data_IF_518112011869
#
_entry.id   IF_518112011869
#
_cell.length_a   1.000
_cell.length_b   1.000
_cell.length_c   1.000
_cell.angle_alpha   90.00
_cell.angle_beta   90.00
_cell.angle_gamma   90.00
#
_symmetry.space_group_name_H-M   'P 1'
#
loop_
_entity.id
_entity.type
_entity.pdbx_description
1 polymer ?
#
# COMPACT_ATOMS: atom_id res chain seq x y z
N UNK A 1 -8.60 30.12 5.33
CA UNK A 1 -8.24 28.53 4.68
C UNK A 1 -9.34 28.09 3.38
N UNK A 2 -9.36 27.36 2.41
CA UNK A 2 -10.06 26.82 1.66
C UNK A 2 -11.14 27.04 1.40
N UNK A 3 -11.91 26.82 0.64
CA UNK A 3 -13.38 26.75 0.35
C UNK A 3 -13.96 25.30 0.18
N UNK A 4 -12.85 24.65 0.12
CA UNK A 4 -12.98 22.84 -0.42
C UNK A 4 -11.76 22.71 0.14
N UNK A 5 -11.50 22.08 1.19
CA UNK A 5 -10.45 21.40 1.56
C UNK A 5 -9.89 19.53 1.55
N UNK A 6 -8.73 19.30 1.09
CA UNK A 6 -8.51 17.73 0.75
C UNK A 6 -7.79 17.69 2.37
N UNK A 7 -7.85 15.93 3.29
CA UNK A 7 -7.25 15.63 4.06
C UNK A 7 -6.73 14.52 3.90
N UNK A 8 -5.14 14.62 4.89
CA UNK A 8 -4.91 13.36 4.38
C UNK A 8 -4.53 12.73 6.01
N UNK A 9 -5.75 11.24 5.68
CA UNK A 9 -6.11 10.83 6.58
C UNK A 9 -4.93 9.82 7.35
N UNK A 10 -4.06 9.21 6.52
CA UNK A 10 -3.02 8.28 7.10
C UNK A 10 -1.57 8.53 6.15
N UNK A 11 -0.67 8.19 6.89
CA UNK A 11 0.67 8.27 6.04
C UNK A 11 1.29 7.27 7.04
N UNK A 12 1.37 5.98 6.19
CA UNK A 12 2.39 5.13 7.26
C UNK A 12 3.40 4.85 6.22
N UNK A 13 5.34 4.50 6.27
CA UNK A 13 6.23 4.08 5.75
C UNK A 13 7.40 3.03 6.31
N UNK A 14 7.41 2.12 5.60
CA UNK A 14 7.84 1.19 5.95
C UNK A 14 8.83 0.81 4.48
N UNK A 15 10.09 -0.61 5.39
CA UNK A 15 11.04 -0.68 4.28
C UNK A 15 10.65 -2.29 4.68
N UNK A 16 10.98 -3.07 3.41
CA UNK A 16 11.59 -4.58 3.28
C UNK A 16 12.82 -4.81 3.64
N UNK A 17 13.06 -5.91 4.04
CA UNK A 17 14.75 -6.27 3.21
C UNK A 17 14.90 -6.23 2.25
N UNK A 18 16.09 -6.33 1.54
CA UNK A 18 16.63 -6.23 0.44
C UNK A 18 17.31 -7.13 -0.41
N UNK A 19 17.52 -8.23 0.86
CA UNK A 19 18.28 -9.60 0.67
C UNK A 19 17.73 -10.56 -0.26
N UNK A 20 17.71 -11.41 -0.81
CA UNK A 20 17.32 -12.74 -1.89
C UNK A 20 17.37 -13.51 -0.64
N UNK A 21 16.15 -14.16 -0.38
CA UNK A 21 15.76 -15.41 0.73
C UNK A 21 15.62 -14.42 2.00
N UNK A 22 15.35 -13.80 2.16
CA UNK A 22 14.76 -13.36 3.70
C UNK A 22 13.38 -12.40 3.77
N UNK A 23 12.74 -13.05 2.62
CA UNK A 23 11.31 -12.65 2.86
C UNK A 23 10.94 -13.76 1.09
N UNK A 24 9.36 -13.44 1.54
CA UNK A 24 8.60 -14.38 0.60
C UNK A 24 8.56 -13.04 -0.78
N UNK A 25 8.94 -13.13 -2.43
CA UNK A 25 8.72 -12.17 -3.11
C UNK A 25 7.56 -11.55 -3.66
N UNK A 26 6.83 -12.85 -3.34
CA UNK A 26 5.34 -12.73 -4.04
C UNK A 26 4.13 -12.48 -3.21
N UNK A 27 5.06 -11.64 -1.94
CA UNK A 27 3.87 -10.66 -1.44
C UNK A 27 4.92 -9.51 -0.62
N UNK A 28 4.12 -8.37 0.26
CA UNK A 28 4.72 -7.59 0.54
C UNK A 28 4.40 -7.09 1.95
N UNK A 29 4.82 -7.56 2.71
CA UNK A 29 4.38 -7.57 4.05
C UNK A 29 4.45 -6.16 4.56
N UNK A 30 5.08 -5.42 3.79
CA UNK A 30 5.12 -3.99 4.76
C UNK A 30 3.79 -3.10 4.12
N UNK A 31 3.49 -3.63 2.65
CA UNK A 31 2.30 -3.09 1.89
C UNK A 31 0.95 -3.16 2.74
N UNK A 32 1.24 -4.70 3.16
CA UNK A 32 -0.24 -4.86 4.03
C UNK A 32 0.00 -4.62 5.36
N UNK A 33 1.10 -4.44 6.52
CA UNK A 33 0.40 -4.19 7.60
C UNK A 33 0.68 -2.39 7.23
N UNK A 34 0.91 -1.70 6.12
CA UNK A 34 0.81 -0.02 5.94
C UNK A 34 -0.69 0.06 5.65
N UNK A 35 -1.68 -1.10 5.16
CA UNK A 35 -3.19 -1.03 4.84
C UNK A 35 -3.96 -1.13 5.95
N UNK A 36 -3.23 -2.12 6.76
CA UNK A 36 -3.60 -2.43 8.22
C UNK A 36 -3.55 -1.28 9.38
N UNK A 37 -2.63 -0.62 9.12
CA UNK A 37 -2.35 0.85 9.96
C UNK A 37 -3.01 2.11 9.50
N UNK A 38 -3.44 2.26 8.28
CA UNK A 38 -4.11 2.95 7.57
C UNK A 38 -5.68 3.17 7.30
N UNK A 39 -6.45 4.57 6.69
CA UNK A 39 -7.13 4.47 6.51
C UNK A 39 -8.03 3.32 5.60
N UNK A 40 -7.22 2.68 4.86
CA UNK A 40 -7.55 1.73 3.63
C UNK A 40 -7.89 0.34 4.68
N UNK A 41 -7.59 0.06 5.51
CA UNK A 41 -8.44 -0.51 6.19
C UNK A 41 -9.61 -0.17 7.20
N UNK A 42 -10.60 1.01 6.64
CA UNK A 42 -11.50 1.38 6.94
C UNK A 42 -12.74 1.09 5.67
N UNK A 43 -12.19 1.21 4.96
CA UNK A 43 -13.33 0.78 3.62
C UNK A 43 -12.83 0.55 2.19
N UNK A 44 -13.64 0.43 1.34
CA UNK A 44 -13.49 0.93 -0.04
C UNK A 44 -12.55 1.63 -0.34
N UNK A 45 -11.76 1.75 -1.51
CA UNK A 45 -10.96 2.57 -1.76
C UNK A 45 -11.59 2.88 -3.36
N UNK A 46 -12.74 4.28 -3.27
CA UNK A 46 -13.00 4.23 -5.05
C UNK A 46 -11.70 3.99 -6.19
N UNK A 47 -10.66 5.17 -5.59
CA UNK A 47 -9.26 4.76 -6.68
C UNK A 47 -8.52 4.90 -6.11
N UNK A 48 -7.60 3.99 -6.22
CA UNK A 48 -6.14 3.87 -5.73
C UNK A 48 -4.84 4.15 -6.93
N UNK A 49 -3.65 4.55 -6.57
CA UNK A 49 -2.75 4.97 -7.70
C UNK A 49 -1.61 3.90 -6.98
N UNK A 50 -1.06 3.36 -7.71
CA UNK A 50 -0.18 2.26 -7.35
C UNK A 50 1.39 2.46 -8.34
N UNK A 51 2.35 3.06 -7.30
CA UNK A 51 3.65 2.96 -8.60
C UNK A 51 4.21 1.70 -8.24
N UNK A 52 4.47 1.11 -9.63
CA UNK A 52 5.01 -0.31 -10.26
C UNK A 52 5.76 0.24 -11.08
N UNK A 53 6.88 -0.36 -11.70
CA UNK A 53 8.16 -0.66 -12.59
C UNK A 53 7.33 -1.68 -13.62
N UNK A 54 7.14 -2.90 -12.84
CA UNK A 54 6.53 -3.73 -13.65
C UNK A 54 5.57 -4.68 -13.32
N UNK A 55 4.82 -5.27 -14.17
CA UNK A 55 3.78 -5.69 -14.11
C UNK A 55 3.21 -6.59 -13.15
N UNK A 56 4.30 -7.77 -12.56
CA UNK A 56 3.68 -8.36 -11.37
C UNK A 56 4.14 -7.62 -10.13
N UNK A 57 4.37 -6.88 -10.16
CA UNK A 57 4.22 -5.91 -8.81
C UNK A 57 2.53 -5.26 -8.31
N UNK A 58 2.01 -5.30 -9.78
CA UNK A 58 1.14 -4.19 -9.54
C UNK A 58 -0.32 -5.75 -9.08
N UNK A 59 0.27 -6.90 -9.21
CA UNK A 59 -0.67 -7.59 -8.69
C UNK A 59 -0.34 -7.70 -6.71
N UNK A 60 0.87 -7.50 -6.65
CA UNK A 60 1.60 -8.71 -5.22
C UNK A 60 0.70 -6.78 -4.71
N UNK A 61 0.64 -5.77 -5.03
CA UNK A 61 0.51 -4.72 -4.28
C UNK A 61 -1.22 -4.57 -3.96
N UNK A 62 -2.31 -5.05 -5.02
CA UNK A 62 -3.29 -5.05 -5.07
C UNK A 62 -3.68 -6.04 -4.02
N UNK A 63 -2.90 -7.22 -4.05
CA UNK A 63 -3.29 -8.38 -2.61
C UNK A 63 -2.86 -7.77 -1.68
N UNK A 64 -1.82 -6.88 -1.28
CA UNK A 64 -1.22 -6.76 -0.04
C UNK A 64 -2.44 -5.80 0.46
N UNK A 65 -2.97 -4.61 -0.13
CA UNK A 65 -4.28 -3.65 -0.13
C UNK A 65 -5.25 -4.10 0.22
N UNK A 66 -5.88 -5.37 -0.66
CA UNK A 66 -7.24 -6.02 -0.28
C UNK A 66 -7.76 -5.18 -1.69
N UNK A 67 -7.34 -5.07 -2.80
CA UNK A 67 -7.95 -4.05 -3.69
C UNK A 67 -8.50 -4.55 -4.97
#
# INVERSE_FOLDING_TARGET
MSDRPVWITGIDHRIESHHAGLRDLTDSVSTRLAAEGTAVADGSVDVAELHVTHAHEELILRDALGL
#
